data_IF_950438336827
#
_entry.id   IF_950438336827
#
_cell.length_a   1.000
_cell.length_b   1.000
_cell.length_c   1.000
_cell.angle_alpha   90.00
_cell.angle_beta   90.00
_cell.angle_gamma   90.00
#
_symmetry.space_group_name_H-M   'P 1'
#
loop_
_entity.id
_entity.type
_entity.pdbx_description
1 polymer ?
#
# COMPACT_ATOMS: atom_id res chain seq x y z
N UNK A 1 62.81 -1.30 -12.94
CA UNK A 1 62.05 -2.19 -11.37
C UNK A 1 61.21 -0.67 -11.53
N UNK A 2 61.17 0.23 -10.86
CA UNK A 2 60.44 1.44 -10.48
C UNK A 2 59.36 1.67 -11.75
N UNK A 3 59.71 2.07 -12.70
CA UNK A 3 58.84 2.40 -13.94
C UNK A 3 58.52 0.98 -14.34
N UNK A 4 58.66 -0.15 -14.34
CA UNK A 4 57.60 -1.73 -14.71
C UNK A 4 56.29 -1.55 -12.95
N UNK A 5 57.13 -1.37 -11.99
CA UNK A 5 55.72 -1.14 -10.80
C UNK A 5 54.53 -0.04 -11.20
N UNK A 6 55.54 1.18 -11.59
CA UNK A 6 54.39 2.21 -11.62
C UNK A 6 53.73 2.00 -13.10
N UNK A 7 53.93 1.45 -14.04
CA UNK A 7 52.99 1.39 -15.53
C UNK A 7 52.09 0.01 -14.93
N UNK A 8 52.36 -0.62 -14.12
CA UNK A 8 51.55 -1.75 -13.66
C UNK A 8 50.64 -1.46 -12.46
N UNK A 9 50.93 -0.62 -11.83
CA UNK A 9 50.17 -0.09 -10.46
C UNK A 9 50.53 -1.10 -9.09
N UNK A 10 51.53 -1.66 -9.15
CA UNK A 10 52.10 -2.25 -8.56
C UNK A 10 53.18 -1.80 -7.08
N UNK A 11 52.24 -2.16 -5.80
CA UNK A 11 53.13 -1.45 -4.35
C UNK A 11 54.36 -2.01 -4.43
N UNK A 12 55.33 -1.23 -4.78
CA UNK A 12 56.74 -1.63 -4.71
C UNK A 12 57.33 -2.34 -2.55
N UNK A 13 55.99 -1.18 -1.93
CA UNK A 13 56.57 -1.93 -0.72
C UNK A 13 56.04 -3.09 -0.05
N UNK A 14 54.89 -3.71 -0.86
CA UNK A 14 54.30 -5.10 -1.02
C UNK A 14 55.27 -5.98 -1.37
N UNK A 15 56.44 -6.26 -1.87
CA UNK A 15 57.04 -7.08 -2.99
C UNK A 15 58.01 -7.64 -1.83
N UNK A 16 58.16 -8.20 -1.47
CA UNK A 16 59.48 -9.18 -0.97
C UNK A 16 60.38 -9.28 -2.18
N UNK A 17 61.66 -8.52 -2.05
CA UNK A 17 63.12 -8.44 -3.26
C UNK A 17 63.81 -9.56 -3.04
N UNK A 18 63.62 -10.08 -4.11
CA UNK A 18 64.78 -11.74 -4.49
C UNK A 18 66.50 -11.06 -4.81
N UNK A 19 66.83 -10.23 -4.51
CA UNK A 19 67.90 -9.67 -4.91
C UNK A 19 69.04 -9.55 -3.88
N UNK A 20 69.80 -9.76 -4.60
CA UNK A 20 71.47 -9.08 -3.60
C UNK A 20 70.75 -7.83 -2.68
N UNK A 21 70.91 -8.07 -1.75
CA UNK A 21 70.42 -6.70 -0.31
C UNK A 21 68.88 -6.85 -0.33
N UNK A 22 68.16 -8.00 -0.51
CA UNK A 22 66.72 -7.87 -0.63
C UNK A 22 65.62 -6.71 -1.70
N UNK A 23 66.66 -6.44 -2.29
CA UNK A 23 66.61 -5.30 -3.91
C UNK A 23 65.80 -6.14 -4.50
N UNK A 24 64.77 -5.25 -4.89
CA UNK A 24 63.32 -5.96 -6.01
C UNK A 24 63.79 -6.02 -7.22
N UNK A 25 64.07 -7.03 -8.07
CA UNK A 25 64.49 -7.83 -9.07
C UNK A 25 62.94 -7.43 -10.19
N UNK A 26 63.41 -7.21 -11.82
CA UNK A 26 62.24 -7.51 -12.38
C UNK A 26 61.70 -8.85 -12.49
N UNK A 27 62.09 -9.74 -12.03
CA UNK A 27 61.21 -11.08 -11.78
C UNK A 27 60.28 -11.02 -10.80
N UNK A 28 60.82 -10.75 -9.62
CA UNK A 28 59.66 -10.11 -8.36
C UNK A 28 58.11 -9.55 -8.93
N UNK A 29 58.54 -8.82 -10.05
CA UNK A 29 57.32 -7.84 -10.40
C UNK A 29 56.59 -8.64 -11.59
N UNK A 30 57.40 -9.22 -11.97
CA UNK A 30 56.70 -10.29 -13.11
C UNK A 30 55.65 -11.76 -12.12
N UNK A 31 56.78 -11.95 -10.99
CA UNK A 31 56.12 -12.84 -10.26
C UNK A 31 54.77 -12.86 -9.52
N UNK A 32 55.08 -11.41 -9.26
CA UNK A 32 53.34 -10.33 -8.67
C UNK A 32 52.49 -10.28 -9.42
N UNK A 33 52.46 -10.40 -10.53
CA UNK A 33 51.42 -9.97 -12.01
C UNK A 33 50.73 -11.27 -12.40
N UNK A 34 51.99 -11.85 -12.08
CA UNK A 34 51.69 -13.51 -12.50
C UNK A 34 50.89 -14.89 -11.96
N UNK A 35 50.50 -13.76 -10.18
CA UNK A 35 49.88 -14.82 -9.37
C UNK A 35 48.49 -13.96 -9.15
N UNK A 36 47.42 -15.20 -9.70
CA UNK A 36 45.98 -14.27 -10.12
C UNK A 36 45.50 -13.64 -8.19
N UNK A 37 45.34 -12.39 -8.26
CA UNK A 37 45.09 -11.84 -7.58
C UNK A 37 43.21 -12.20 -6.52
N UNK A 38 43.57 -13.55 -5.48
CA UNK A 38 43.26 -13.93 -4.49
C UNK A 38 42.56 -12.24 -4.26
N UNK A 39 41.18 -11.16 -4.98
CA UNK A 39 40.77 -10.75 -4.47
C UNK A 39 40.00 -11.42 -3.42
N UNK A 40 40.57 -10.63 -2.12
CA UNK A 40 39.56 -10.92 -0.94
C UNK A 40 38.13 -10.49 -1.21
N UNK A 41 37.04 -11.61 -1.24
CA UNK A 41 36.02 -11.44 -1.74
C UNK A 41 35.64 -10.89 -0.42
N UNK A 42 35.49 -9.50 -0.47
CA UNK A 42 34.63 -9.19 1.06
C UNK A 42 33.69 -9.86 0.89
N UNK A 43 33.42 -10.56 2.64
CA UNK A 43 32.56 -11.45 2.77
C UNK A 43 31.29 -10.95 2.37
N UNK A 44 30.42 -11.02 1.20
CA UNK A 44 28.56 -10.99 1.28
C UNK A 44 28.45 -10.95 2.30
N UNK A 45 27.86 -9.57 2.71
CA UNK A 45 27.09 -9.21 4.25
C UNK A 45 25.64 -9.91 3.84
N UNK A 46 25.88 -11.60 4.13
CA UNK A 46 24.30 -12.12 4.22
C UNK A 46 23.73 -11.38 5.64
N UNK A 47 22.26 -11.00 5.09
CA UNK A 47 21.58 -10.11 6.26
C UNK A 47 21.24 -11.20 7.48
N UNK A 48 21.76 -10.66 8.63
CA UNK A 48 21.59 -11.39 9.80
C UNK A 48 20.38 -12.53 9.60
N UNK A 49 20.34 -13.60 10.03
CA UNK A 49 19.44 -14.46 10.25
C UNK A 49 18.31 -13.70 11.31
N UNK A 50 16.94 -14.15 11.15
CA UNK A 50 16.11 -13.41 11.92
C UNK A 50 16.49 -13.58 13.45
N UNK A 51 16.87 -12.56 14.34
CA UNK A 51 17.33 -13.23 15.83
C UNK A 51 16.30 -13.97 16.14
N UNK A 52 16.80 -15.54 16.68
CA UNK A 52 16.16 -16.18 17.67
C UNK A 52 15.81 -15.50 18.74
N UNK A 53 14.63 -15.32 18.99
CA UNK A 53 14.87 -14.84 20.74
C UNK A 53 15.11 -15.92 21.69
N UNK A 54 15.72 -15.05 22.72
CA UNK A 54 16.50 -15.65 23.83
C UNK A 54 15.43 -16.44 24.89
N UNK A 55 16.16 -17.89 24.84
CA UNK A 55 15.12 -18.53 25.98
C UNK A 55 14.44 -17.52 27.09
N UNK A 56 13.24 -17.75 27.23
CA UNK A 56 12.43 -17.25 28.33
C UNK A 56 12.99 -17.37 29.96
N UNK A 57 12.41 -16.32 30.82
CA UNK A 57 13.03 -16.63 32.39
C UNK A 57 12.30 -17.65 32.77
N UNK A 58 13.36 -18.44 33.75
CA UNK A 58 12.81 -19.28 34.57
C UNK A 58 11.32 -19.20 34.87
N UNK A 59 10.54 -20.05 34.90
CA UNK A 59 8.67 -20.08 35.27
C UNK A 59 8.08 -19.47 33.86
N UNK A 60 8.86 -18.48 33.42
CA UNK A 60 7.62 -17.55 32.05
C UNK A 60 7.21 -18.79 30.96
N UNK A 61 8.42 -19.73 30.88
CA UNK A 61 7.69 -20.96 29.69
C UNK A 61 6.44 -21.76 30.11
N UNK A 62 6.07 -22.01 30.86
CA UNK A 62 4.65 -22.49 31.20
C UNK A 62 3.41 -21.47 30.88
N UNK A 63 3.33 -20.53 30.87
CA UNK A 63 2.86 -19.23 30.37
C UNK A 63 2.85 -18.38 28.92
N UNK A 64 4.13 -19.04 28.31
CA UNK A 64 3.99 -18.84 27.00
C UNK A 64 3.48 -19.88 26.62
N UNK A 65 2.75 -19.68 24.89
CA UNK A 65 2.57 -20.73 23.80
C UNK A 65 2.91 -19.74 22.58
N UNK A 66 3.81 -21.10 22.06
CA UNK A 66 4.37 -20.99 20.63
C UNK A 66 3.26 -21.65 19.66
N UNK A 67 2.60 -20.43 18.74
CA UNK A 67 1.87 -21.23 17.86
C UNK A 67 3.01 -21.08 16.52
N UNK A 68 2.86 -21.78 15.19
CA UNK A 68 3.72 -21.54 14.04
C UNK A 68 2.59 -20.96 13.33
N UNK A 69 3.19 -19.87 12.64
CA UNK A 69 2.43 -19.18 11.57
C UNK A 69 1.67 -19.83 10.70
N UNK A 70 0.48 -19.31 10.17
CA UNK A 70 0.39 -20.78 9.21
C UNK A 70 0.74 -19.88 8.09
N UNK A 71 0.77 -20.97 6.62
CA UNK A 71 1.31 -20.32 5.58
C UNK A 71 1.07 -19.04 4.84
N UNK A 72 -0.14 -19.04 5.01
CA UNK A 72 -1.12 -17.58 4.25
C UNK A 72 -0.62 -16.31 5.41
N UNK A 73 -0.62 -16.57 6.45
CA UNK A 73 0.00 -15.57 7.66
C UNK A 73 1.16 -15.01 7.15
N UNK A 74 2.16 -16.18 6.66
CA UNK A 74 3.94 -15.96 6.71
C UNK A 74 3.74 -15.31 5.35
N UNK A 75 3.52 -15.10 4.08
CA UNK A 75 3.03 -14.80 2.58
C UNK A 75 2.28 -13.46 2.78
N UNK A 76 1.27 -12.98 3.98
CA UNK A 76 0.63 -11.92 4.01
C UNK A 76 1.98 -10.93 4.83
N UNK A 77 2.13 -11.66 6.04
CA UNK A 77 3.40 -10.83 6.78
C UNK A 77 4.40 -10.41 5.77
N UNK A 78 4.85 -11.07 4.66
CA UNK A 78 5.80 -11.00 4.11
C UNK A 78 5.66 -9.67 2.76
N UNK A 79 4.18 -9.99 2.52
CA UNK A 79 3.83 -8.52 1.02
C UNK A 79 3.54 -7.45 1.72
N UNK A 80 3.01 -7.47 3.21
CA UNK A 80 3.12 -6.20 4.18
C UNK A 80 4.13 -5.31 4.57
N UNK A 81 5.23 -6.38 4.64
CA UNK A 81 6.75 -5.64 4.54
C UNK A 81 7.51 -4.88 3.88
N UNK A 82 7.49 -6.06 2.95
CA UNK A 82 8.06 -5.51 1.60
C UNK A 82 7.22 -4.23 0.50
N UNK A 83 5.86 -4.49 0.63
CA UNK A 83 5.00 -2.86 0.89
C UNK A 83 5.77 -1.69 1.01
N UNK A 84 5.92 -1.89 2.79
CA UNK A 84 6.18 -0.85 3.44
C UNK A 84 7.63 -0.65 3.08
N UNK A 85 8.84 -1.28 2.58
CA UNK A 85 10.19 -1.47 2.64
C UNK A 85 10.75 -0.52 1.03
N UNK A 86 9.25 -0.67 -0.28
CA UNK A 86 9.71 -0.86 -1.49
C UNK A 86 8.95 0.86 -1.33
N UNK A 87 7.92 1.12 -0.84
CA UNK A 87 7.37 2.46 -1.13
C UNK A 87 7.44 3.15 -0.18
N UNK A 88 7.44 4.99 -0.50
CA UNK A 88 7.88 5.95 0.39
C UNK A 88 6.30 6.20 0.97
N UNK A 89 6.22 5.47 1.52
CA UNK A 89 4.33 5.01 2.11
C UNK A 89 4.39 6.87 2.91
N UNK A 90 3.42 7.19 2.24
CA UNK A 90 2.85 8.58 3.72
C UNK A 90 1.72 8.42 3.20
N UNK A 91 1.07 9.13 4.38
CA UNK A 91 -0.70 9.17 4.40
C UNK A 91 -1.00 10.70 5.04
N UNK A 92 -2.01 10.85 4.30
CA UNK A 92 -2.51 12.52 4.59
C UNK A 92 -4.59 11.95 5.18
N UNK A 93 -4.96 13.06 6.23
CA UNK A 93 -6.13 12.80 6.64
C UNK A 93 -6.85 14.12 6.20
N UNK A 94 -8.57 13.93 6.09
CA UNK A 94 -9.30 15.14 5.74
C UNK A 94 -10.94 13.88 6.69
N UNK A 95 -11.13 14.98 7.52
CA UNK A 95 -12.83 14.59 7.92
C UNK A 95 -13.89 15.07 6.90
N UNK A 96 -14.50 14.35 6.83
CA UNK A 96 -16.12 14.28 5.62
C UNK A 96 -17.23 14.72 6.71
N UNK A 97 -17.82 15.78 6.63
CA UNK A 97 -19.65 15.14 6.70
C UNK A 97 -20.15 14.66 6.25
N UNK A 98 -21.17 13.39 6.39
CA UNK A 98 -22.02 12.41 5.42
C UNK A 98 -22.98 13.08 5.84
N UNK A 99 -23.60 14.14 6.28
CA UNK A 99 -24.87 14.43 6.35
C UNK A 99 -25.60 14.17 5.09
N UNK A 100 -25.24 14.69 3.84
CA UNK A 100 -25.91 14.65 2.86
C UNK A 100 -26.07 13.13 1.88
N UNK A 101 -25.06 12.75 1.93
CA UNK A 101 -24.95 11.01 1.77
C UNK A 101 -25.76 10.63 2.36
N UNK A 102 -26.08 10.49 3.78
CA UNK A 102 -27.06 10.39 4.74
C UNK A 102 -28.36 10.29 4.41
N UNK A 103 -28.83 11.76 4.70
CA UNK A 103 -29.78 12.11 3.83
C UNK A 103 -30.35 11.49 2.52
N UNK A 104 -29.75 11.30 1.80
CA UNK A 104 -29.83 11.13 0.17
C UNK A 104 -29.92 9.58 0.35
N UNK A 105 -29.09 8.94 1.15
CA UNK A 105 -29.57 7.32 1.51
C UNK A 105 -31.26 7.02 1.88
N UNK A 106 -31.10 7.91 3.08
CA UNK A 106 -32.77 7.66 3.75
C UNK A 106 -33.52 7.76 3.33
N UNK A 107 -33.79 8.68 2.23
CA UNK A 107 -34.22 9.07 1.46
C UNK A 107 -34.87 7.91 0.21
N UNK A 108 -33.88 7.09 -0.27
CA UNK A 108 -34.33 7.11 -1.24
C UNK A 108 -33.41 5.31 -1.34
N UNK A 109 -33.11 4.72 -0.08
CA UNK A 109 -33.00 2.90 0.47
C UNK A 109 -33.93 2.37 -0.32
N UNK A 110 -35.23 2.72 0.01
CA UNK A 110 -36.64 1.52 0.13
C UNK A 110 -36.78 1.61 -1.17
N UNK A 111 -37.05 2.49 -2.37
CA UNK A 111 -37.64 2.65 -3.45
C UNK A 111 -36.26 2.36 -4.61
N UNK A 112 -34.78 2.19 -4.29
CA UNK A 112 -33.80 1.75 -4.44
C UNK A 112 -33.65 0.10 -3.94
N UNK A 113 -33.84 -0.47 -2.66
CA UNK A 113 -34.18 -1.58 -3.05
C UNK A 113 -34.75 -2.65 -3.71
N UNK A 114 -35.95 -1.95 -3.88
CA UNK A 114 -37.17 -2.60 -4.76
C UNK A 114 -37.02 -2.45 -5.91
N UNK A 115 -36.40 -1.73 -6.41
CA UNK A 115 -36.14 -1.47 -8.20
C UNK A 115 -34.93 -2.40 -8.40
N UNK A 116 -33.94 -2.25 -7.49
CA UNK A 116 -33.12 -2.87 -7.59
C UNK A 116 -32.83 -3.98 -7.75
N UNK A 117 -32.87 -4.87 -6.21
CA UNK A 117 -33.12 -6.05 -5.72
C UNK A 117 -31.55 -6.06 -4.48
N UNK A 118 -31.12 -4.44 -4.67
CA UNK A 118 -30.07 -4.61 -3.65
C UNK A 118 -30.62 -3.59 -2.67
N UNK A 119 -29.92 -3.28 -1.56
CA UNK A 119 -29.61 -2.28 -1.06
C UNK A 119 -28.56 -1.02 -1.05
N UNK A 120 -29.11 0.05 -0.84
CA UNK A 120 -28.21 1.61 -0.99
C UNK A 120 -27.14 1.43 -0.17
N UNK A 121 -26.16 0.72 -0.33
CA UNK A 121 -25.17 1.52 0.57
C UNK A 121 -24.71 2.75 0.43
N UNK A 122 -23.17 2.44 1.28
CA UNK A 122 -22.29 3.92 1.27
C UNK A 122 -20.97 3.13 -0.19
N UNK A 123 -21.03 2.29 0.18
CA UNK A 123 -19.40 2.24 -0.75
C UNK A 123 -19.57 2.58 -2.25
N UNK A 124 -21.08 2.57 -2.96
CA UNK A 124 -21.22 2.73 -4.38
C UNK A 124 -20.81 4.68 -4.15
N UNK A 125 -20.89 5.25 -3.30
CA UNK A 125 -20.93 6.57 -2.91
C UNK A 125 -19.40 6.84 -3.08
N UNK A 126 -18.37 6.09 -2.11
CA UNK A 126 -17.65 6.41 -2.21
C UNK A 126 -16.14 6.00 -3.55
N UNK A 127 -17.29 4.28 -3.89
CA UNK A 127 -16.10 4.20 -5.37
C UNK A 127 -16.31 5.32 -6.69
N UNK A 128 -17.61 6.08 -6.76
CA UNK A 128 -17.88 6.72 -7.52
C UNK A 128 -16.87 8.41 -7.16
N UNK A 129 -17.11 8.53 -6.14
CA UNK A 129 -16.27 9.92 -5.67
C UNK A 129 -14.73 9.92 -5.91
N UNK A 130 -14.21 8.51 -5.09
CA UNK A 130 -12.61 7.68 -5.26
C UNK A 130 -12.52 7.95 -7.37
N UNK A 131 -13.48 7.38 -8.24
CA UNK A 131 -13.10 7.54 -9.33
C UNK A 131 -12.84 8.87 -10.13
N UNK A 132 -13.87 9.81 -9.82
CA UNK A 132 -13.84 11.30 -10.10
C UNK A 132 -12.48 11.85 -9.80
N UNK A 133 -11.86 11.92 -8.52
CA UNK A 133 -10.74 12.23 -8.20
C UNK A 133 -9.41 11.54 -9.04
N UNK A 134 -9.64 10.09 -8.74
CA UNK A 134 -8.86 9.34 -9.78
C UNK A 134 -8.24 9.56 -11.18
N UNK A 135 -9.73 10.50 -12.13
CA UNK A 135 -9.86 10.72 -13.12
C UNK A 135 -8.65 12.06 -12.98
N UNK A 136 -9.02 12.76 -12.06
CA UNK A 136 -8.73 14.44 -12.22
C UNK A 136 -6.93 14.27 -11.22
N UNK A 137 -6.44 13.22 -10.95
CA UNK A 137 -4.93 13.39 -10.61
C UNK A 137 -4.56 11.43 -10.72
N UNK A 138 -4.18 11.32 -12.00
CA UNK A 138 -3.70 9.59 -12.66
C UNK A 138 -2.59 9.59 -11.64
N UNK A 139 -2.04 10.12 -11.28
CA UNK A 139 -1.04 9.71 -10.47
C UNK A 139 -0.95 8.54 -9.25
N UNK A 140 -2.19 8.81 -8.52
CA UNK A 140 -3.06 8.15 -7.74
C UNK A 140 -3.47 6.54 -7.97
N UNK A 141 -3.86 6.33 -9.79
CA UNK A 141 -3.85 5.41 -10.11
C UNK A 141 -3.04 4.79 -11.12
N UNK A 142 -1.65 5.05 -10.47
CA UNK A 142 -0.64 4.68 -11.04
C UNK A 142 0.22 3.40 -10.80
N UNK A 143 1.29 3.28 -11.22
CA UNK A 143 1.84 2.00 -10.33
C UNK A 143 3.40 2.25 -11.04
N UNK A 144 4.62 1.76 -10.29
CA UNK A 144 6.48 1.83 -10.70
C UNK A 144 6.08 0.35 -11.52
N UNK A 145 6.35 0.24 -12.23
CA UNK A 145 7.31 -0.65 -13.10
C UNK A 145 8.61 -0.99 -13.57
N UNK A 146 9.99 -1.12 -12.74
CA UNK A 146 11.14 -0.63 -12.79
C UNK A 146 11.47 0.27 -12.71
N UNK A 147 11.61 1.26 -14.06
CA UNK A 147 11.94 2.73 -13.91
C UNK A 147 10.71 3.16 -14.78
N UNK A 148 9.47 2.75 -15.07
CA UNK A 148 8.66 3.40 -15.49
C UNK A 148 7.74 3.47 -14.85
N UNK A 149 6.61 4.38 -15.08
CA UNK A 149 4.98 4.61 -14.24
C UNK A 149 4.56 4.26 -15.35
N UNK A 150 3.41 3.37 -14.26
CA UNK A 150 2.34 3.15 -15.55
C UNK A 150 1.00 3.44 -15.09
N UNK A 151 0.48 4.35 -15.62
CA UNK A 151 -0.89 4.81 -15.60
C UNK A 151 -1.70 3.89 -15.80
N UNK A 152 -2.85 3.94 -15.42
CA UNK A 152 -4.08 3.18 -15.12
C UNK A 152 -5.24 4.06 -16.14
N UNK A 153 -5.64 3.76 -17.18
CA UNK A 153 -6.72 4.47 -17.81
C UNK A 153 -7.92 3.81 -17.53
N UNK A 154 -8.14 2.84 -16.33
CA UNK A 154 -9.44 2.14 -16.22
C UNK A 154 -8.73 1.77 -14.34
N UNK A 155 -10.68 1.50 -13.93
CA UNK A 155 -10.72 1.70 -12.65
C UNK A 155 -11.04 1.08 -12.27
N UNK A 156 -10.38 -0.22 -11.58
CA UNK A 156 -10.33 -1.46 -11.30
C UNK A 156 -10.05 -1.11 -9.52
N UNK A 157 -11.08 -0.97 -8.68
CA UNK A 157 -11.37 -0.76 -7.13
C UNK A 157 -11.54 -2.04 -6.76
N UNK A 158 -10.35 -2.20 -5.73
CA UNK A 158 -10.26 -3.27 -4.64
C UNK A 158 -11.19 -2.73 -3.62
N UNK A 159 -11.57 -3.84 -3.06
CA UNK A 159 -12.29 -3.30 -1.45
C UNK A 159 -12.40 -4.63 -0.38
N UNK A 160 -11.79 -4.10 0.76
CA UNK A 160 -11.32 -4.85 1.42
C UNK A 160 -12.46 -5.25 2.33
N UNK A 161 -12.56 -7.01 2.14
CA UNK A 161 -13.49 -7.59 3.22
C UNK A 161 -12.75 -8.28 4.33
N UNK A 162 -13.45 -7.98 5.73
CA UNK A 162 -12.82 -8.96 6.58
C UNK A 162 -13.64 -10.50 6.38
N UNK A 163 -12.85 -11.17 6.85
CA UNK A 163 -13.21 -12.66 6.83
C UNK A 163 -12.44 -13.52 8.04
N UNK A 164 -13.36 -14.60 8.59
CA UNK A 164 -12.51 -14.92 9.90
C UNK A 164 -11.72 -15.71 9.36
N UNK A 165 -10.96 -16.00 8.17
CA UNK A 165 -9.42 -16.16 8.31
C UNK A 165 -8.60 -15.11 7.88
N UNK A 166 -9.09 -13.81 7.74
CA UNK A 166 -8.25 -12.30 7.65
C UNK A 166 -8.94 -11.23 6.79
N UNK A 167 -8.08 -10.77 6.42
CA UNK A 167 -8.76 -9.72 5.55
C UNK A 167 -8.22 -10.09 4.04
N UNK A 168 -9.37 -10.22 3.05
CA UNK A 168 -8.99 -10.21 1.79
C UNK A 168 -9.27 -8.87 0.73
N UNK A 169 -8.90 -8.60 -0.70
CA UNK A 169 -8.95 -7.34 -1.26
C UNK A 169 -9.86 -8.15 -2.69
N UNK A 170 -11.12 -8.29 -2.72
CA UNK A 170 -11.51 -8.28 -3.97
C UNK A 170 -11.65 -6.98 -4.57
N UNK A 171 -12.05 -7.38 -6.32
CA UNK A 171 -11.63 -6.15 -6.89
C UNK A 171 -12.95 -5.95 -8.03
N UNK A 172 -13.47 -4.77 -7.26
CA UNK A 172 -14.89 -4.28 -8.39
C UNK A 172 -13.98 -3.85 -10.12
N UNK A 173 -14.45 -4.73 -11.29
CA UNK A 173 -13.21 -4.13 -12.04
C UNK A 173 -14.36 -3.37 -13.00
N UNK A 174 -13.93 -1.94 -13.62
CA UNK A 174 -14.48 -1.36 -14.57
C UNK A 174 -15.87 -0.54 -13.74
N UNK A 175 -15.57 0.11 -12.37
CA UNK A 175 -16.28 0.40 -11.44
C UNK A 175 -16.83 1.97 -12.19
N UNK A 176 -16.24 2.41 -13.38
CA UNK A 176 -15.99 3.88 -13.54
C UNK A 176 -17.57 3.95 -14.62
N UNK A 177 -17.68 2.61 -15.70
CA UNK A 177 -18.67 2.74 -16.16
C UNK A 177 -20.00 1.88 -15.46
N UNK A 178 -20.00 1.28 -14.14
CA UNK A 178 -20.80 0.81 -13.27
C UNK A 178 -21.87 1.93 -12.75
N UNK A 179 -23.16 1.50 -12.79
CA UNK A 179 -24.63 2.54 -11.62
C UNK A 179 -23.98 1.77 -10.40
N UNK A 180 -25.05 2.75 -9.42
CA UNK A 180 -24.47 2.35 -8.24
C UNK A 180 -25.05 1.32 -7.82
N UNK A 181 -26.45 0.41 -8.55
CA UNK A 181 -26.71 -0.64 -8.14
C UNK A 181 -26.02 -1.78 -8.69
N UNK A 182 -25.47 -1.77 -9.83
CA UNK A 182 -24.16 -2.57 -9.89
C UNK A 182 -23.11 -2.46 -8.88
N UNK A 183 -22.84 -1.52 -8.99
CA UNK A 183 -21.21 -1.82 -7.61
C UNK A 183 -22.33 -2.50 -6.15
N UNK A 184 -23.36 -1.96 -6.00
CA UNK A 184 -23.36 -2.35 -4.98
C UNK A 184 -23.68 -3.70 -4.78
N UNK A 185 -23.94 -4.82 -5.84
CA UNK A 185 -24.50 -5.84 -6.16
C UNK A 185 -23.04 -6.80 -6.46
N UNK A 186 -21.96 -6.08 -6.73
CA UNK A 186 -20.40 -6.46 -7.00
C UNK A 186 -19.95 -6.74 -6.03
N UNK A 187 -20.14 -5.46 -5.14
CA UNK A 187 -19.28 -5.73 -3.52
C UNK A 187 -20.49 -6.89 -2.51
N UNK A 188 -21.47 -7.02 -2.48
CA UNK A 188 -22.57 -7.49 -2.06
C UNK A 188 -22.06 -8.95 -2.39
N UNK A 189 -21.66 -9.62 -3.69
CA UNK A 189 -21.46 -11.15 -4.52
C UNK A 189 -19.95 -10.78 -3.58
N UNK A 190 -18.77 -10.08 -3.85
CA UNK A 190 -17.71 -10.46 -3.99
C UNK A 190 -17.63 -11.11 -2.31
N UNK A 191 -18.38 -9.70 -1.44
CA UNK A 191 -18.19 -9.68 -0.18
C UNK A 191 -18.88 -11.58 0.33
N UNK A 192 -20.07 -12.13 -0.30
CA UNK A 192 -20.55 -13.40 0.27
C UNK A 192 -19.53 -14.56 -0.50
N UNK A 193 -18.48 -14.04 -1.51
CA UNK A 193 -17.85 -15.06 -1.99
C UNK A 193 -16.51 -15.37 -0.98
N UNK A 194 -15.92 -14.16 -0.23
CA UNK A 194 -15.16 -13.88 0.76
C UNK A 194 -15.55 -14.63 1.72
N UNK A 195 -16.71 -14.11 2.53
CA UNK A 195 -17.21 -15.27 3.56
C UNK A 195 -17.20 -16.45 3.56
N UNK A 196 -17.72 -16.80 2.25
CA UNK A 196 -18.13 -18.64 1.84
C UNK A 196 -16.75 -18.93 1.72
N UNK A 197 -15.62 -18.72 1.63
CA UNK A 197 -14.18 -18.79 1.14
C UNK A 197 -13.99 -19.69 -0.17
N UNK A 198 -15.25 -18.92 -1.45
CA UNK A 198 -15.01 -19.51 -2.69
C UNK A 198 -14.20 -18.43 -3.57
N UNK A 199 -14.01 -17.21 -3.01
CA UNK A 199 -12.88 -15.68 -4.04
C UNK A 199 -11.91 -16.81 -4.74
N UNK A 200 -11.77 -16.59 -5.86
CA UNK A 200 -10.77 -16.56 -6.90
C UNK A 200 -9.76 -16.03 -6.94
N UNK A 201 -8.39 -16.89 -7.30
CA UNK A 201 -7.04 -15.60 -7.37
C UNK A 201 -7.62 -14.38 -8.20
N UNK A 202 -8.48 -14.65 -9.59
CA UNK A 202 -8.68 -13.38 -10.13
C UNK A 202 -9.68 -12.62 -9.89
N UNK A 203 -10.25 -12.62 -8.77
CA UNK A 203 -11.39 -11.78 -8.18
C UNK A 203 -10.16 -11.08 -6.95
N UNK A 204 -9.11 -10.97 -6.90
CA UNK A 204 -8.36 -10.21 -5.85
C UNK A 204 -6.88 -9.98 -6.91
N UNK A 205 -7.08 -9.84 -8.01
CA UNK A 205 -5.60 -9.27 -8.73
C UNK A 205 -6.68 -7.96 -9.68
N UNK A 206 -5.32 -6.97 -10.01
CA UNK A 206 -5.68 -6.16 -11.14
C UNK A 206 -6.71 -5.01 -10.88
N UNK A 207 -6.34 -4.85 -9.50
CA UNK A 207 -6.83 -3.64 -8.65
C UNK A 207 -5.85 -2.89 -9.05
N UNK A 208 -6.48 -1.46 -8.91
CA UNK A 208 -5.30 -0.14 -9.27
C UNK A 208 -5.21 0.91 -8.08
N UNK A 209 -6.91 0.65 -7.34
CA UNK A 209 -6.76 1.33 -6.22
C UNK A 209 -7.59 0.62 -4.98
N UNK A 210 -7.23 1.14 -3.93
CA UNK A 210 -8.64 0.53 -2.83
C UNK A 210 -8.77 1.26 -2.17
N UNK A 211 -10.41 0.16 -1.49
CA UNK A 211 -10.64 1.46 -0.39
C UNK A 211 -10.34 0.45 0.89
N UNK A 212 -11.04 0.85 1.80
CA UNK A 212 -10.49 -0.41 3.14
C UNK A 212 -11.64 0.43 4.12
N UNK A 213 -12.37 -0.22 5.05
CA UNK A 213 -13.55 0.51 5.67
C UNK A 213 -13.14 -0.79 6.94
N UNK A 214 -12.21 0.30 7.86
CA UNK A 214 -12.03 0.06 9.21
C UNK A 214 -12.96 0.82 10.18
N UNK A 215 -13.72 0.96 9.77
CA UNK A 215 -15.36 2.09 10.31
C UNK A 215 -16.26 0.99 10.65
N UNK A 216 -16.64 -0.28 10.13
CA UNK A 216 -17.02 -1.48 10.62
C UNK A 216 -16.57 -2.14 12.09
N UNK A 217 -15.48 -2.10 12.38
CA UNK A 217 -14.60 -2.12 13.31
C UNK A 217 -14.79 -1.56 14.25
N UNK A 218 -15.48 -0.15 14.04
CA UNK A 218 -15.26 1.17 15.34
C UNK A 218 -14.15 1.72 14.86
N UNK A 219 -13.00 1.78 14.36
CA UNK A 219 -12.01 2.57 13.96
C UNK A 219 -12.30 3.82 13.84
N UNK A 220 -11.61 4.48 14.41
CA UNK A 220 -11.53 6.51 14.43
C UNK A 220 -10.70 6.82 13.02
N UNK A 221 -9.13 6.41 13.33
CA UNK A 221 -8.21 6.72 12.46
C UNK A 221 -7.47 5.59 12.42
N UNK A 222 -6.81 5.12 10.97
CA UNK A 222 -5.74 4.57 10.54
C UNK A 222 -5.03 4.98 9.42
N UNK A 223 -3.87 3.95 9.41
CA UNK A 223 -2.68 4.36 8.60
C UNK A 223 -2.79 3.07 7.52
N UNK A 224 -3.83 3.08 6.13
CA UNK A 224 -3.85 1.37 5.77
C UNK A 224 -3.00 1.42 4.68
N UNK A 225 -1.97 0.44 4.61
CA UNK A 225 -0.57 -0.40 3.88
C UNK A 225 -1.13 -0.04 2.48
N UNK A 226 -0.56 0.16 1.56
CA UNK A 226 -1.13 -0.27 0.13
C UNK A 226 -0.99 -1.54 -0.14
N UNK A 227 -1.46 -1.77 -1.08
CA UNK A 227 -2.34 -3.24 -1.90
C UNK A 227 -0.89 -3.29 -2.85
N UNK A 228 0.53 -3.64 -3.02
CA UNK A 228 1.54 -3.53 -4.38
C UNK A 228 0.49 -4.34 -5.22
N UNK A 229 1.15 -3.69 -6.47
CA UNK A 229 1.53 -2.39 -6.95
C UNK A 229 1.02 -1.08 -6.78
N UNK A 230 -0.19 -0.92 -6.35
CA UNK A 230 -1.18 0.05 -6.04
C UNK A 230 -0.31 1.38 -5.71
N UNK A 231 -0.60 2.34 -6.16
CA UNK A 231 0.02 4.00 -5.53
C UNK A 231 -0.87 4.33 -4.54
N UNK A 232 -2.12 3.60 -4.24
CA UNK A 232 -3.11 4.57 -3.77
C UNK A 232 -4.02 3.57 -2.90
N UNK A 233 -4.03 4.26 -1.45
CA UNK A 233 -5.27 3.63 -0.81
C UNK A 233 -5.89 4.21 0.05
N UNK A 234 -7.49 4.13 -0.25
CA UNK A 234 -8.16 4.58 0.57
C UNK A 234 -8.94 4.08 2.19
N UNK A 235 -8.98 4.60 3.41
CA UNK A 235 -9.28 3.85 4.81
C UNK A 235 -9.87 5.16 5.02
N UNK A 236 -11.45 4.28 4.91
CA UNK A 236 -12.79 5.15 5.76
C UNK A 236 -12.89 4.43 7.04
N UNK A 237 -13.42 5.17 7.94
CA UNK A 237 -13.17 4.93 9.35
C UNK A 237 -14.63 5.21 9.89
N UNK A 238 -15.33 5.43 11.15
CA UNK A 238 -16.44 5.25 12.04
C UNK A 238 -17.17 6.49 11.38
N UNK A 239 -18.15 6.66 11.05
CA UNK A 239 -19.49 7.58 11.57
C UNK A 239 -19.37 7.99 12.35
N UNK A 240 -19.37 9.10 13.22
CA UNK A 240 -20.04 9.52 14.33
C UNK A 240 -20.33 10.98 14.49
N UNK A 241 -21.58 10.84 15.31
CA UNK A 241 -22.17 12.31 15.74
C UNK A 241 -21.11 13.10 16.84
N UNK A 242 -20.44 14.25 15.66
CA UNK A 242 -20.01 15.06 16.35
C UNK A 242 -20.37 16.78 16.62
N UNK A 243 -19.80 17.68 17.30
CA UNK A 243 -20.00 18.87 17.27
C UNK A 243 -19.27 19.86 16.74
N UNK A 244 -19.70 20.19 15.50
CA UNK A 244 -18.97 20.79 14.30
C UNK A 244 -19.06 22.31 13.88
N UNK A 245 -18.35 23.29 14.13
CA UNK A 245 -18.61 24.74 13.49
C UNK A 245 -19.65 24.57 12.79
N UNK A 246 -20.38 25.13 11.94
CA UNK A 246 -21.32 24.90 10.19
C UNK A 246 -21.76 27.13 10.82
N UNK A 247 -21.58 27.68 9.49
CA UNK A 247 -21.69 28.93 9.89
C UNK A 247 -22.06 29.96 10.93
N UNK A 248 -20.51 29.96 11.90
CA UNK A 248 -20.82 30.40 13.29
C UNK A 248 -21.46 29.55 14.03
N UNK A 249 -22.06 28.82 13.92
CA UNK A 249 -23.37 27.80 14.97
C UNK A 249 -22.20 26.51 15.12
N UNK A 250 -23.12 25.86 16.37
CA UNK A 250 -21.85 24.76 17.18
C UNK A 250 -23.91 23.38 16.22
N UNK A 251 -22.94 22.97 15.29
CA UNK A 251 -23.96 21.83 14.63
C UNK A 251 -23.37 20.31 15.18
N UNK A 252 -24.05 19.66 15.44
CA UNK A 252 -24.12 18.29 15.57
C UNK A 252 -24.17 17.86 13.72
N UNK A 253 -23.18 17.12 13.78
CA UNK A 253 -22.92 16.20 12.00
C UNK A 253 -22.31 15.04 12.26
N UNK A 254 -22.85 13.68 11.45
CA UNK A 254 -22.50 12.92 11.20
C UNK A 254 -20.74 13.02 10.77
N UNK A 255 -19.88 12.83 11.59
CA UNK A 255 -18.31 13.06 10.83
C UNK A 255 -18.05 12.24 10.59
N UNK A 256 -17.28 11.48 9.09
CA UNK A 256 -15.84 10.69 8.93
C UNK A 256 -14.69 11.02 8.97
N UNK A 257 -13.82 10.30 9.25
CA UNK A 257 -12.15 10.40 9.13
C UNK A 257 -11.86 9.79 8.01
N UNK A 258 -11.38 10.38 6.55
CA UNK A 258 -10.77 9.80 5.23
C UNK A 258 -9.40 9.67 5.76
N UNK A 259 -8.19 8.32 5.28
CA UNK A 259 -7.29 8.48 5.22
C UNK A 259 -6.49 8.44 4.00
N UNK A 260 -5.82 9.05 3.11
CA UNK A 260 -5.23 8.38 1.99
C UNK A 260 -3.91 7.65 2.63
N UNK A 261 -3.69 6.65 2.33
CA UNK A 261 -2.22 6.50 1.91
C UNK A 261 -1.94 6.14 0.68
N UNK A 262 -0.23 7.04 0.43
CA UNK A 262 0.01 6.77 -1.14
C UNK A 262 1.53 6.79 -0.53
N UNK A 263 1.95 6.31 -2.53
CA UNK A 263 3.51 6.06 -2.25
C UNK A 263 4.14 7.34 -3.11
N UNK A 264 5.25 8.57 -2.26
CA UNK A 264 5.13 9.17 -2.39
C UNK A 264 6.77 9.34 -3.59
N UNK A 265 7.14 8.29 -4.16
CA UNK A 265 8.09 8.07 -5.49
C UNK A 265 7.21 8.38 -6.26
N UNK A 266 5.45 8.49 -6.53
CA UNK A 266 4.76 8.83 -8.03
C UNK A 266 3.86 9.88 -7.54
N UNK A 267 3.14 10.13 -5.82
CA UNK A 267 2.76 11.15 -5.89
C UNK A 267 2.86 12.10 -4.97
N UNK A 268 2.99 13.13 -5.22
CA UNK A 268 3.03 14.57 -4.29
C UNK A 268 2.11 14.95 -3.30
N UNK A 269 2.50 15.29 -2.20
CA UNK A 269 1.82 16.08 -0.87
C UNK A 269 0.57 16.72 -1.34
N UNK A 270 0.57 17.87 -2.74
CA UNK A 270 -0.69 18.65 -3.13
C UNK A 270 -1.39 17.53 -3.93
N UNK A 271 -0.56 16.62 -4.41
CA UNK A 271 -1.71 15.61 -6.05
C UNK A 271 -2.49 14.87 -4.47
N UNK A 272 -1.84 13.93 -3.18
CA UNK A 272 -2.50 13.45 -2.39
C UNK A 272 -3.75 14.43 -1.38
N UNK A 273 -3.57 15.44 -1.14
CA UNK A 273 -4.18 16.59 -0.89
C UNK A 273 -5.56 16.58 -1.53
N UNK A 274 -5.35 17.20 -2.53
CA UNK A 274 -5.82 17.43 -3.91
C UNK A 274 -6.84 16.41 -3.66
N UNK A 275 -6.98 15.34 -3.87
CA UNK A 275 -7.62 13.91 -4.10
C UNK A 275 -8.43 13.72 -3.17
N UNK A 276 -7.84 14.16 -1.92
CA UNK A 276 -8.84 13.52 -0.48
C UNK A 276 -9.74 14.43 -0.25
N UNK A 277 -9.55 15.59 -0.85
CA UNK A 277 -10.36 17.08 -0.68
C UNK A 277 -11.35 16.70 -1.80
N UNK A 278 -11.17 16.24 -3.36
CA UNK A 278 -11.91 15.88 -4.04
C UNK A 278 -13.07 14.81 -3.41
N UNK A 279 -12.88 13.85 -2.99
CA UNK A 279 -13.56 12.69 -2.47
C UNK A 279 -14.02 12.94 -1.08
N UNK A 280 -13.62 14.08 -0.39
CA UNK A 280 -14.58 14.64 1.06
C UNK A 280 -15.91 15.65 -0.05
N UNK A 281 -15.45 16.65 -0.96
CA UNK A 281 -16.41 17.58 -1.62
C UNK A 281 -17.47 16.72 -2.31
N UNK A 282 -17.29 15.39 -2.90
CA UNK A 282 -17.82 14.32 -3.72
C UNK A 282 -19.04 13.73 -2.74
N UNK A 283 -18.42 13.26 -1.87
CA UNK A 283 -19.08 12.73 -0.38
C UNK A 283 -20.18 14.34 0.45
N UNK A 284 -19.61 15.27 0.28
CA UNK A 284 -20.51 16.34 1.42
C UNK A 284 -21.27 17.46 0.38
N UNK A 285 -21.49 16.88 -1.18
CA UNK A 285 -22.37 17.33 -1.99
C UNK A 285 -22.31 15.64 -3.23
N UNK A 286 -23.14 15.01 -3.30
CA UNK A 286 -22.99 13.74 -3.89
C UNK A 286 -23.95 14.16 -5.24
N UNK A 287 -24.53 15.44 -5.72
CA UNK A 287 -24.90 15.72 -6.76
C UNK A 287 -24.33 16.29 -7.91
N UNK A 288 -22.37 16.83 -7.17
CA UNK A 288 -21.50 17.12 -8.39
C UNK A 288 -21.13 16.12 -9.21
N UNK A 289 -21.12 14.70 -8.23
CA UNK A 289 -20.96 13.73 -9.51
C UNK A 289 -22.11 13.55 -10.89
N UNK A 290 -22.61 13.81 -10.64
CA UNK A 290 -24.42 14.42 -11.70
C UNK A 290 -23.93 14.94 -12.65
N UNK A 291 -22.94 15.84 -12.45
CA UNK A 291 -22.32 17.27 -13.40
C UNK A 291 -21.04 17.10 -13.37
N UNK A 292 -20.17 16.43 -13.30
CA UNK A 292 -18.90 16.20 -13.41
C UNK A 292 -18.28 17.08 -12.98
N UNK A 293 -18.70 17.61 -11.65
CA UNK A 293 -18.18 18.84 -10.92
C UNK A 293 -17.32 18.42 -9.81
#
# INVERSE_FOLDING_TARGET
VRKMAEENKVDTGALAGSGKDGRITKGDVIEHLAKPATAEAKPLVIPPAPAVRAPSQAGDGAREERVRMSRLRQTIARRLKDAQNTAAMLTTWNEADMTAVMSLRNQFKEVFEKKHGVKLGFMSFFVKACIQALKEIPAINAEIDGEDIVYKNYYNIGVAVGTDKGLVVPVVRDADTMSFATIEKTISGLGKKARDGQLQIADMQGGTFTISNGGVYGSLMSMPILNAPQSGILGMHKIQERPIAVDGQVAIRPMMYLALSYDHRIVDGKEAVTFLVRVKEGLEDPQRGLLDL
#
